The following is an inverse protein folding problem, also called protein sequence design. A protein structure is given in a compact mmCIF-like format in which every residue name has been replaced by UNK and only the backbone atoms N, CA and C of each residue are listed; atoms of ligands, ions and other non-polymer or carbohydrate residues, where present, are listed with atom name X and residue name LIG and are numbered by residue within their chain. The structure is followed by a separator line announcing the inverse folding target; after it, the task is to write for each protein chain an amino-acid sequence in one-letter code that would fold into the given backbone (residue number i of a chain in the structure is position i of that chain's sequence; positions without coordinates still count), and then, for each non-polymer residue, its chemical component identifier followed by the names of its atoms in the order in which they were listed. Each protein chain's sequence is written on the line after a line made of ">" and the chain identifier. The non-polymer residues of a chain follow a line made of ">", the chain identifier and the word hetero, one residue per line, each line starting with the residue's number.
data_IF_272138956468
#
_entry.id   IF_272138956468
#
_cell.length_a   1.000
_cell.length_b   1.000
_cell.length_c   1.000
_cell.angle_alpha   90.00
_cell.angle_beta   90.00
_cell.angle_gamma   90.00
#
_symmetry.space_group_name_H-M   'P 1'
#
loop_
_entity.id
_entity.type
_entity.pdbx_description
1 polymer ?
#
# COMPACT_ATOMS: atom_id res chain seq x y z
N UNK A 1 -1.15 -2.32 7.17
CA UNK A 1 -1.72 -3.47 8.43
C UNK A 1 -1.33 -4.70 7.68
N UNK A 2 -1.35 -5.72 8.92
CA UNK A 2 -1.28 -6.98 9.24
C UNK A 2 -2.21 -7.70 8.00
N UNK A 3 -3.87 -7.10 8.04
CA UNK A 3 -4.43 -7.45 7.04
C UNK A 3 -3.71 -7.16 5.53
N UNK A 4 -3.17 -5.80 4.64
CA UNK A 4 -2.50 -5.87 3.96
C UNK A 4 -1.24 -7.17 3.27
N UNK A 5 -0.63 -7.81 4.51
CA UNK A 5 -0.05 -8.50 4.17
C UNK A 5 -0.37 -10.43 3.95
N UNK A 6 -1.16 -10.43 4.33
CA UNK A 6 -2.19 -11.73 4.54
C UNK A 6 -2.70 -11.44 3.27
N UNK A 7 -2.94 -10.78 2.20
CA UNK A 7 -3.53 -10.66 0.93
C UNK A 7 -2.25 -10.95 -0.31
N UNK A 8 -1.26 -10.54 -0.10
CA UNK A 8 0.30 -10.29 -0.61
C UNK A 8 0.39 -12.52 -1.06
N UNK A 9 0.30 -12.98 0.29
CA UNK A 9 0.54 -14.39 0.25
C UNK A 9 -0.37 -15.43 -0.91
N UNK A 10 -1.92 -14.89 -0.76
CA UNK A 10 -2.59 -15.29 -1.71
C UNK A 10 -3.15 -15.55 -3.26
N UNK A 11 -2.59 -14.25 -3.50
CA UNK A 11 -2.11 -13.57 -4.74
C UNK A 11 -1.16 -13.99 -5.73
N UNK A 12 0.33 -14.32 -4.76
CA UNK A 12 1.45 -14.59 -4.92
C UNK A 12 1.72 -15.28 -3.81
N UNK A 13 2.07 -16.85 -3.72
CA UNK A 13 2.57 -17.86 -2.73
C UNK A 13 4.17 -17.94 -2.63
N UNK A 14 4.55 -17.50 -3.79
CA UNK A 14 6.53 -17.68 -3.78
C UNK A 14 6.59 -16.23 -3.56
N UNK A 15 6.78 -15.54 -2.83
CA UNK A 15 7.04 -14.39 -2.02
C UNK A 15 7.78 -14.40 -1.32
N UNK A 16 9.19 -14.89 -1.22
CA UNK A 16 10.51 -14.92 -0.36
C UNK A 16 10.94 -13.32 0.21
N UNK A 17 11.36 -12.79 -0.63
CA UNK A 17 12.08 -11.31 -0.50
C UNK A 17 10.60 -10.08 -0.66
N UNK A 18 10.96 -9.06 0.45
CA UNK A 18 10.04 -8.26 0.21
C UNK A 18 11.02 -6.64 0.58
N UNK A 19 10.88 -5.79 -0.61
CA UNK A 19 11.67 -4.39 -0.51
C UNK A 19 10.47 -3.83 0.29
N UNK A 20 10.98 -3.13 1.57
CA UNK A 20 10.25 -2.08 1.97
C UNK A 20 11.23 -0.84 1.67
N UNK A 21 10.07 -0.32 0.79
CA UNK A 21 10.27 1.29 0.30
C UNK A 21 9.36 2.43 1.39
N UNK A 22 10.70 3.67 1.81
CA UNK A 22 10.16 4.33 3.03
C UNK A 22 11.01 5.97 2.83
N UNK A 23 10.53 7.14 3.28
CA UNK A 23 11.35 7.73 3.77
C UNK A 23 11.11 8.21 5.98
N UNK A 24 12.85 8.08 5.83
CA UNK A 24 12.84 8.25 7.69
C UNK A 24 12.82 9.75 8.12
N UNK A 25 11.79 10.72 7.08
CA UNK A 25 11.31 12.03 7.49
C UNK A 25 10.19 11.83 7.83
N UNK A 26 9.42 10.70 7.28
CA UNK A 26 7.83 10.02 7.68
C UNK A 26 7.60 9.70 8.96
N UNK A 27 7.07 10.14 10.33
CA UNK A 27 7.16 9.72 10.94
C UNK A 27 6.02 8.56 11.03
N UNK A 28 5.02 8.92 10.63
CA UNK A 28 3.88 8.00 9.98
C UNK A 28 4.00 6.94 9.19
N UNK A 29 5.71 6.49 8.75
CA UNK A 29 5.78 5.39 7.83
C UNK A 29 6.49 4.63 9.11
N UNK A 30 7.08 4.77 10.38
CA UNK A 30 7.78 3.83 11.48
C UNK A 30 6.78 3.20 11.50
N UNK A 31 5.83 3.14 12.74
CA UNK A 31 4.65 2.30 12.89
C UNK A 31 4.06 0.78 12.01
N UNK A 32 3.80 1.65 10.64
CA UNK A 32 3.67 0.69 9.40
C UNK A 32 4.56 -0.48 9.11
N UNK A 33 5.88 0.05 8.96
CA UNK A 33 7.56 -0.53 8.78
C UNK A 33 7.84 -1.71 9.84
N UNK A 34 7.37 -1.38 10.90
CA UNK A 34 7.86 -2.20 12.45
C UNK A 34 6.93 -3.33 12.40
N UNK A 35 5.75 -2.73 11.93
CA UNK A 35 4.48 -3.98 12.23
C UNK A 35 4.76 -5.03 10.58
N UNK A 36 5.15 -4.24 9.43
CA UNK A 36 5.11 -5.23 7.87
C UNK A 36 6.59 -6.15 8.70
N UNK A 37 7.73 -5.87 9.34
CA UNK A 37 9.23 -6.68 9.52
C UNK A 37 8.61 -7.27 10.24
N UNK A 38 7.53 -7.16 11.80
CA UNK A 38 7.25 -8.32 12.71
C UNK A 38 6.50 -9.46 12.20
N UNK A 39 5.41 -9.18 11.02
CA UNK A 39 5.01 -9.72 9.74
C UNK A 39 5.98 -10.77 9.25
N UNK A 40 6.61 -10.04 8.39
CA UNK A 40 7.79 -11.12 7.56
C UNK A 40 8.28 -11.76 8.01
N UNK A 41 9.33 -11.19 9.56
CA UNK A 41 9.78 -12.28 10.57
C UNK A 41 8.84 -13.56 10.93
N UNK A 42 7.70 -13.36 11.31
CA UNK A 42 7.22 -14.45 11.78
C UNK A 42 6.14 -15.24 10.50
N UNK A 43 6.60 -14.95 9.44
CA UNK A 43 6.40 -15.51 7.83
C UNK A 43 7.61 -16.39 7.48
N UNK A 44 8.72 -16.13 7.89
CA UNK A 44 10.29 -16.68 7.32
C UNK A 44 10.00 -15.98 6.31
N UNK A 45 9.45 -14.78 5.87
CA UNK A 45 10.17 -13.96 4.73
C UNK A 45 11.51 -12.98 4.66
N UNK A 46 12.28 -13.25 3.97
CA UNK A 46 13.05 -11.82 3.68
C UNK A 46 12.87 -10.51 3.75
N UNK A 47 13.44 -9.59 4.13
CA UNK A 47 12.99 -8.45 3.26
C UNK A 47 14.44 -7.23 3.20
N UNK A 48 14.12 -6.76 2.75
CA UNK A 48 15.17 -5.37 2.29
C UNK A 48 14.97 -3.96 2.26
N UNK A 49 15.65 -3.07 3.24
CA UNK A 49 15.15 -1.38 3.74
C UNK A 49 15.65 -1.04 2.49
N UNK A 50 15.16 0.21 2.14
CA UNK A 50 15.64 1.12 1.34
C UNK A 50 14.79 2.01 1.23
N UNK A 51 15.24 3.35 1.74
CA UNK A 51 14.96 4.83 2.23
C UNK A 51 15.21 5.78 1.11
N UNK A 52 14.36 7.00 1.41
CA UNK A 52 15.26 8.02 0.76
C UNK A 52 14.20 9.75 1.15
N UNK A 53 14.70 10.73 1.07
CA UNK A 53 14.06 11.73 1.88
C UNK A 53 13.96 12.66 0.94
N UNK A 54 13.73 12.46 -0.23
CA UNK A 54 13.83 13.33 -1.76
C UNK A 54 13.53 12.41 -2.61
N UNK A 55 12.58 13.06 -3.88
CA UNK A 55 12.03 11.72 -4.88
C UNK A 55 13.40 11.49 -5.54
N UNK A 56 14.47 11.87 -5.81
CA UNK A 56 15.60 11.18 -6.34
C UNK A 56 16.24 10.30 -5.61
N UNK A 57 16.56 10.57 -4.13
CA UNK A 57 16.34 9.12 -3.65
C UNK A 57 15.82 7.98 -3.46
N UNK A 58 14.53 8.01 -3.52
CA UNK A 58 13.40 7.33 -3.65
C UNK A 58 13.72 6.65 -4.98
N UNK A 59 13.82 7.57 -5.87
CA UNK A 59 14.04 6.68 -7.09
C UNK A 59 15.12 5.89 -7.18
N UNK A 60 16.09 6.30 -6.76
CA UNK A 60 17.16 5.68 -6.80
C UNK A 60 16.96 4.62 -5.81
N UNK A 61 16.48 3.81 -4.71
CA UNK A 61 16.04 3.41 -3.29
C UNK A 61 15.24 2.19 -4.42
N UNK A 62 14.49 2.72 -5.30
CA UNK A 62 13.19 2.14 -5.56
C UNK A 62 13.69 1.16 -7.33
N UNK A 63 14.93 1.97 -7.63
CA UNK A 63 15.84 1.37 -8.63
C UNK A 63 16.76 0.11 -8.33
N UNK A 64 17.11 0.38 -7.10
CA UNK A 64 18.29 -0.57 -6.25
C UNK A 64 17.30 -1.84 -6.02
N UNK A 65 16.36 -2.28 -5.62
CA UNK A 65 15.07 -2.99 -5.41
C UNK A 65 15.05 -3.99 -6.51
N UNK A 66 15.20 -3.87 -7.86
CA UNK A 66 14.97 -4.38 -9.06
C UNK A 66 15.63 -5.53 -9.08
N UNK A 67 15.11 -6.52 -9.03
CA UNK A 67 15.70 -7.95 -9.72
C UNK A 67 16.51 -8.44 -8.16
N UNK A 68 16.15 -7.48 -7.04
CA UNK A 68 16.54 -8.12 -5.55
C UNK A 68 15.15 -8.61 -4.82
N UNK A 69 14.02 -8.29 -5.56
CA UNK A 69 12.92 -8.42 -3.97
C UNK A 69 12.17 -8.98 -5.30
N UNK A 70 10.95 -9.93 -4.55
CA UNK A 70 10.10 -10.21 -5.65
C UNK A 70 8.49 -9.46 -4.89
N UNK A 71 8.40 -8.46 -3.97
CA UNK A 71 7.60 -7.43 -4.29
C UNK A 71 8.08 -6.35 -3.60
N UNK A 72 7.35 -5.12 -3.46
CA UNK A 72 7.90 -3.76 -2.82
C UNK A 72 6.81 -3.08 -2.07
N UNK A 73 7.27 -2.96 -0.71
CA UNK A 73 5.86 -2.75 0.02
C UNK A 73 5.90 -1.02 0.28
N UNK A 74 5.44 -0.07 0.66
CA UNK A 74 5.20 1.02 0.80
C UNK A 74 4.09 1.19 1.91
N UNK A 75 3.95 2.12 3.16
CA UNK A 75 3.29 2.97 3.28
C UNK A 75 2.42 3.98 3.19
N UNK A 76 1.84 4.58 3.94
CA UNK A 76 1.30 6.04 3.42
C UNK A 76 2.38 7.33 3.38
N UNK A 77 2.98 7.08 2.93
CA UNK A 77 4.19 7.66 3.51
C UNK A 77 4.72 8.81 1.87
N UNK A 78 4.23 10.07 2.22
CA UNK A 78 4.43 11.50 1.22
C UNK A 78 5.57 11.47 0.54
N UNK A 79 6.39 11.50 0.76
CA UNK A 79 8.02 11.36 -0.24
C UNK A 79 8.13 10.59 -1.19
N UNK A 80 7.70 9.31 -0.74
CA UNK A 80 7.16 7.71 -1.67
C UNK A 80 6.18 8.37 -2.62
N UNK A 81 4.68 8.98 -1.70
CA UNK A 81 3.52 9.22 -2.94
C UNK A 81 4.30 10.12 -3.97
N UNK A 82 5.27 11.54 -3.55
CA UNK A 82 5.73 12.59 -4.47
C UNK A 82 6.20 11.70 -6.21
N UNK A 83 7.23 10.24 -5.44
CA UNK A 83 7.69 9.89 -6.64
C UNK A 83 6.70 8.53 -7.40
N UNK A 84 5.54 8.67 -6.66
CA UNK A 84 4.91 7.49 -7.23
C UNK A 84 4.36 6.33 -8.57
N UNK A 85 4.21 7.39 -9.24
CA UNK A 85 4.06 6.89 -10.55
C UNK A 85 5.50 6.75 -11.20
N UNK A 86 6.96 7.63 -10.84
CA UNK A 86 7.67 6.95 -12.00
C UNK A 86 8.47 5.98 -10.91
N UNK A 87 8.06 5.70 -9.42
CA UNK A 87 8.16 4.31 -8.88
C UNK A 87 7.41 2.97 -9.24
N UNK A 88 6.05 3.32 -9.36
CA UNK A 88 5.66 2.23 -9.94
C UNK A 88 5.52 1.94 -11.45
N UNK A 89 6.03 2.71 -12.46
CA UNK A 89 6.82 2.61 -13.87
C UNK A 89 8.07 1.39 -13.79
N UNK A 90 9.00 2.06 -12.65
CA UNK A 90 10.27 1.12 -12.47
C UNK A 90 10.33 -0.20 -12.09
N UNK A 91 9.35 0.01 -10.95
CA UNK A 91 8.85 -1.75 -10.07
C UNK A 91 8.29 -2.62 -11.55
N UNK A 92 7.04 -2.09 -12.27
CA UNK A 92 6.04 -2.60 -13.15
C UNK A 92 7.45 -3.05 -14.40
N UNK A 93 7.98 -2.62 -14.84
CA UNK A 93 9.07 -2.59 -15.55
C UNK A 93 10.10 -3.85 -15.24
N UNK A 94 10.51 -3.98 -14.04
CA UNK A 94 11.23 -4.63 -13.43
C UNK A 94 10.38 -6.04 -13.03
N UNK A 95 9.02 -6.37 -13.36
CA UNK A 95 8.30 -7.54 -12.95
C UNK A 95 7.87 -7.35 -11.92
N UNK A 96 8.30 -6.47 -10.82
CA UNK A 96 7.84 -6.18 -9.34
C UNK A 96 6.61 -5.52 -9.14
N UNK A 97 5.42 -6.16 -8.60
CA UNK A 97 4.04 -6.13 -7.86
C UNK A 97 4.70 -4.99 -6.83
N UNK A 98 4.06 -3.88 -6.94
CA UNK A 98 3.72 -2.26 -5.64
C UNK A 98 3.13 -2.51 -5.11
N UNK A 99 2.91 -2.98 -3.70
CA UNK A 99 1.76 -2.97 -3.01
C UNK A 99 2.09 -1.25 -1.95
N UNK A 100 0.99 -1.19 -1.84
CA UNK A 100 1.15 0.64 -1.14
C UNK A 100 -0.13 0.54 0.19
N UNK A 101 -0.12 1.40 0.73
CA UNK A 101 -0.91 1.65 2.08
C UNK A 101 -2.09 2.83 1.81
N UNK A 102 -2.39 2.99 0.65
CA UNK A 102 -3.37 3.83 0.37
C UNK A 102 -3.90 4.22 -1.53
N UNK A 103 -5.01 4.15 -1.59
CA UNK A 103 -5.28 4.40 -3.17
C UNK A 103 -4.86 5.29 -4.24
N UNK A 104 -4.14 5.96 -3.44
CA UNK A 104 -3.65 7.30 -4.19
C UNK A 104 -2.66 6.62 -4.80
N UNK A 105 -1.76 6.05 -4.82
CA UNK A 105 -0.77 5.36 -5.29
C UNK A 105 -1.31 4.33 -6.27
N UNK A 106 -2.21 3.42 -5.99
CA UNK A 106 -2.71 2.82 -7.09
C UNK A 106 -3.53 3.45 -8.08
N UNK A 107 -3.61 4.75 -8.10
CA UNK A 107 -3.76 5.55 -9.19
C UNK A 107 -3.05 6.16 -9.83
N UNK A 108 -1.74 6.31 -9.35
CA UNK A 108 -0.74 6.91 -9.84
C UNK A 108 0.41 5.52 -10.75
N UNK A 109 -0.36 4.26 -10.33
CA UNK A 109 0.45 2.91 -11.19
C UNK A 109 0.72 1.72 -10.20
N UNK A 110 0.87 2.06 -9.39
CA UNK A 110 0.72 0.82 -7.82
C UNK A 110 0.28 -0.33 -8.16
N UNK A 111 0.50 -1.65 -7.93
CA UNK A 111 -0.51 -2.67 -8.26
C UNK A 111 -1.79 -2.89 -7.17
N UNK A 112 -1.35 -2.85 -6.01
CA UNK A 112 -2.66 -3.04 -5.00
C UNK A 112 -2.31 -2.30 -3.52
N UNK A 113 -3.43 -2.05 -3.31
CA UNK A 113 -3.56 -1.39 -1.29
C UNK A 113 -4.82 -2.13 -0.79
N UNK A 114 -4.26 -2.47 0.13
CA UNK A 114 -5.85 -2.61 0.93
C UNK A 114 -5.32 -1.38 2.57
N UNK A 115 -6.27 0.04 2.00
CA UNK A 115 -6.16 0.71 2.27
C UNK A 115 -7.28 0.99 3.37
N UNK A 116 -7.36 2.30 4.00
CA UNK A 116 -8.92 2.61 4.72
C UNK A 116 -9.94 3.04 3.97
N UNK A 117 -10.99 3.09 4.43
CA UNK A 117 -12.21 3.35 3.75
C UNK A 117 -12.29 4.77 4.35
N UNK A 118 -12.14 6.10 3.69
CA UNK A 118 -12.03 6.96 4.18
C UNK A 118 -13.13 7.19 4.59
N UNK A 119 -14.43 7.34 3.83
CA UNK A 119 -15.62 7.80 3.59
C UNK A 119 -16.10 7.27 4.87
N UNK A 120 -15.86 5.75 5.04
CA UNK A 120 -16.44 5.35 6.94
C UNK A 120 -15.42 5.89 7.56
N UNK A 121 -14.55 6.37 7.89
CA UNK A 121 -13.80 7.24 8.80
C UNK A 121 -14.03 8.41 8.69
N UNK A 122 -14.51 8.95 7.68
CA UNK A 122 -15.42 10.63 7.40
C UNK A 122 -16.57 10.75 8.52
N UNK A 123 -17.06 9.33 8.17
CA UNK A 123 -18.99 9.86 8.63
C UNK A 123 -18.71 9.23 10.61
N UNK A 124 -17.65 8.14 10.48
CA UNK A 124 -17.42 8.06 12.27
C UNK A 124 -17.04 9.19 12.83
N UNK A 125 -15.63 9.89 12.25
CA UNK A 125 -15.36 10.98 13.03
C UNK A 125 -16.57 12.30 12.92
N UNK A 126 -17.72 12.45 11.89
CA UNK A 126 -18.15 12.86 12.67
C UNK A 126 -18.87 12.59 13.62
N UNK A 127 -20.24 11.55 13.58
CA UNK A 127 -21.00 10.78 13.97
C UNK A 127 -20.07 11.24 15.97
N UNK A 128 -18.70 11.09 15.64
CA UNK A 128 -17.96 11.30 17.43
C UNK A 128 -17.51 12.40 17.76
N UNK A 129 -17.55 13.45 16.66
CA UNK A 129 -17.98 15.10 16.88
C UNK A 129 -19.68 15.16 17.40
N UNK A 130 -20.71 14.96 16.83
CA UNK A 130 -21.69 15.09 17.19
C UNK A 130 -21.81 14.12 18.89
N UNK A 131 -21.49 13.16 19.21
CA UNK A 131 -21.50 12.83 20.57
C UNK A 131 -21.01 14.13 21.35
N UNK A 132 -19.80 13.99 21.18
CA UNK A 132 -19.15 14.98 22.01
C UNK A 132 -19.89 16.53 22.47
N UNK A 133 -20.43 17.00 21.24
CA UNK A 133 -21.34 18.22 21.12
C UNK A 133 -22.73 18.16 22.10
N UNK A 134 -23.01 16.72 21.95
CA UNK A 134 -24.29 16.13 22.59
C UNK A 134 -23.96 15.95 24.47
N UNK A 135 -22.44 16.10 24.56
CA UNK A 135 -22.09 16.15 26.00
C UNK A 135 -21.55 14.53 26.52
N UNK A 136 -21.41 14.06 25.19
CA UNK A 136 -20.50 12.88 25.56
C UNK A 136 -19.28 12.76 25.58
N UNK A 137 -18.64 11.82 26.02
CA UNK A 137 -17.34 11.56 26.61
C UNK A 137 -16.45 11.56 25.60
N UNK A 138 -15.20 12.04 25.46
CA UNK A 138 -14.09 12.32 24.37
C UNK A 138 -13.63 10.90 24.56
N UNK A 139 -13.54 10.01 23.29
CA UNK A 139 -12.94 8.31 23.43
C UNK A 139 -11.39 8.87 23.41
N UNK A 140 -10.51 7.89 23.82
CA UNK A 140 -9.12 8.01 23.52
C UNK A 140 -8.72 7.77 22.30
N UNK A 141 -8.93 6.92 21.29
CA UNK A 141 -8.98 6.98 19.83
C UNK A 141 -9.47 5.65 19.81
N UNK A 142 -10.03 5.59 17.79
CA UNK A 142 -9.92 4.27 17.15
C UNK A 142 -9.14 4.29 16.02
N UNK A 143 -9.35 2.96 16.02
CA UNK A 143 -8.46 1.92 14.99
C UNK A 143 -9.50 1.47 14.27
N UNK A 144 -9.72 2.13 13.01
CA UNK A 144 -10.85 1.23 12.31
C UNK A 144 -10.61 0.12 11.86
N UNK A 145 -11.48 -0.81 11.72
CA UNK A 145 -11.61 -2.21 11.25
C UNK A 145 -11.94 -2.44 9.93
N UNK A 146 -10.70 -3.34 9.42
CA UNK A 146 -10.93 -3.92 7.47
C UNK A 146 -10.38 -2.80 6.76
N UNK A 147 -10.76 -2.79 5.55
CA UNK A 147 -10.15 -1.88 4.54
C UNK A 147 -10.67 -1.97 3.03
N UNK A 148 -10.41 -1.54 1.98
CA UNK A 148 -10.73 -1.34 0.70
C UNK A 148 -9.44 -1.85 0.49
N UNK A 149 -9.76 -3.08 -0.71
CA UNK A 149 -8.99 -3.24 -1.62
C UNK A 149 -9.27 -3.12 -2.74
N UNK A 150 -7.76 -1.90 -3.55
CA UNK A 150 -7.91 -1.12 -4.47
C UNK A 150 -6.83 -1.80 -6.13
N UNK A 151 -6.80 -2.43 -6.65
CA UNK A 151 -6.33 -3.00 -7.31
C UNK A 151 -6.09 -2.41 -9.07
N UNK A 152 -4.93 -1.92 -9.77
CA UNK A 152 -4.67 -1.52 -11.04
C UNK A 152 -4.78 -2.84 -11.58
N UNK A 153 -6.00 -2.90 -12.62
CA UNK A 153 -5.60 -3.77 -13.57
C UNK A 153 -4.91 -4.12 -14.81
N UNK A 154 -4.60 -2.80 -15.12
CA UNK A 154 -3.25 -2.76 -16.37
C UNK A 154 -2.02 -2.98 -15.71
N UNK A 155 -1.86 -2.43 -14.57
CA UNK A 155 -0.38 -3.05 -14.01
C UNK A 155 -0.41 -4.49 -13.89
N UNK A 156 -1.73 -5.38 -13.32
CA UNK A 156 -1.72 -6.73 -13.12
C UNK A 156 -1.80 -7.13 -14.50
N UNK A 157 -2.19 -6.55 -15.30
CA UNK A 157 -2.21 -7.29 -16.89
C UNK A 157 -0.82 -7.56 -16.89
N UNK A 158 -0.08 -6.47 -16.83
CA UNK A 158 1.12 -5.76 -17.21
C UNK A 158 2.00 -6.99 -16.93
N UNK A 159 2.65 -6.93 -15.16
CA UNK A 159 2.79 -8.13 -14.24
C UNK A 159 2.23 -9.56 -14.42
N UNK A 160 1.25 -9.67 -14.98
CA UNK A 160 0.38 -11.25 -15.42
C UNK A 160 0.23 -11.81 -14.38
N UNK A 161 -0.16 -11.06 -12.82
CA UNK A 161 -0.96 -11.53 -11.68
C UNK A 161 -2.44 -11.42 -11.98
N UNK A 162 -2.50 -12.66 -11.55
CA UNK A 162 -4.11 -13.20 -11.43
C UNK A 162 -4.56 -12.14 -10.21
N UNK A 163 -5.18 -11.45 -9.86
CA UNK A 163 -5.62 -10.99 -8.36
C UNK A 163 -7.14 -11.49 -8.33
N UNK A 164 -7.75 -12.37 -8.92
CA UNK A 164 -8.89 -12.84 -8.77
C UNK A 164 -9.76 -13.45 -7.14
N UNK A 165 -7.99 -13.57 -6.26
CA UNK A 165 -8.33 -13.88 -4.93
C UNK A 165 -8.66 -12.83 -4.09
N UNK A 166 -8.19 -11.50 -4.81
CA UNK A 166 -8.78 -10.56 -3.82
C UNK A 166 -10.22 -10.21 -4.08
N UNK A 167 -10.80 -10.01 -4.88
CA UNK A 167 -12.52 -10.26 -4.87
C UNK A 167 -13.11 -11.10 -3.54
N UNK A 168 -12.59 -12.32 -3.56
CA UNK A 168 -12.95 -13.16 -2.42
C UNK A 168 -13.32 -12.44 -1.19
N UNK A 169 -11.88 -11.50 -0.87
CA UNK A 169 -11.40 -11.65 0.58
C UNK A 169 -11.86 -9.73 0.61
N UNK A 170 -12.32 -9.20 -0.11
CA UNK A 170 -13.01 -7.53 -0.09
C UNK A 170 -14.02 -7.45 0.32
N UNK A 171 -14.17 -6.26 0.92
CA UNK A 171 -15.34 -5.79 1.30
C UNK A 171 -16.03 -4.97 0.47
N UNK A 172 -15.11 -4.46 -0.42
CA UNK A 172 -15.15 -3.82 -1.88
C UNK A 172 -14.07 -3.97 -2.73
N UNK A 173 -14.32 -4.20 -4.08
CA UNK A 173 -13.02 -4.04 -5.06
C UNK A 173 -13.02 -3.01 -5.92
N UNK A 174 -12.51 -2.00 -6.17
CA UNK A 174 -12.40 -1.05 -7.29
C UNK A 174 -10.85 -1.24 -8.18
N UNK A 175 -12.01 -1.13 -9.47
CA UNK A 175 -10.90 -1.42 -10.23
C UNK A 175 -10.88 -0.17 -10.87
N UNK A 176 -9.41 0.24 -10.81
CA UNK A 176 -9.10 1.58 -11.94
C UNK A 176 -7.95 1.65 -13.08
N UNK A 177 -8.93 2.00 -14.11
CA UNK A 177 -7.90 1.78 -15.20
C UNK A 177 -7.54 3.26 -15.74
N UNK A 178 -6.77 3.50 -16.17
CA UNK A 178 -6.15 5.26 -16.41
C UNK A 178 -7.46 5.30 -17.74
N UNK A 179 -7.80 6.88 -17.63
CA UNK A 179 -8.58 7.42 -18.26
C UNK A 179 -7.92 7.79 -19.71
N UNK A 180 -8.41 6.92 -20.76
CA UNK A 180 -8.19 6.77 -22.44
C UNK A 180 -7.59 8.21 -22.65
N UNK A 181 -6.43 7.98 -22.90
CA UNK A 181 -5.84 9.30 -23.38
C UNK A 181 -6.62 9.59 -24.89
N UNK A 182 -7.64 10.59 -25.29
CA UNK A 182 -8.17 10.62 -26.25
C UNK A 182 -6.91 11.65 -26.89
N UNK A 183 -6.62 10.55 -28.04
CA UNK A 183 -6.31 11.25 -29.13
C UNK A 183 -6.90 12.51 -29.82
#
# INVERSE_FOLDING_TARGET
>A
SAASDVYKRQVQPDIQTVGLLYSNSEANSTTPIAEAKAYLDAKGIAYVEKTGNTNDEIMTAASSLVGQVDAVFTPTDNVVMAAAAAVSETLTKGGIPFYTGADSFVTAGAFATCGVNYTELGTYTADMAMDILLGGAVPEFHVMDGGIITVNTETAATLGIDYSAFASMALSLIHISEPTRRS
#
